data_IF_202194946306
#
_entry.id   IF_202194946306
#
_cell.length_a   1.000
_cell.length_b   1.000
_cell.length_c   1.000
_cell.angle_alpha   90.00
_cell.angle_beta   90.00
_cell.angle_gamma   90.00
#
_symmetry.space_group_name_H-M   'P 1'
#
loop_
_entity.id
_entity.type
_entity.pdbx_description
1 polymer ?
#
# COMPACT_ATOMS: atom_id res chain seq x y z
N UNK A 1 26.86 -30.07 10.91
CA UNK A 1 27.74 -30.27 10.07
C UNK A 1 27.57 -28.97 8.64
N UNK A 2 28.61 -28.19 8.81
CA UNK A 2 29.01 -27.02 7.82
C UNK A 2 29.41 -27.54 6.46
N UNK A 3 28.30 -27.03 5.65
CA UNK A 3 28.44 -27.38 4.08
C UNK A 3 29.38 -26.30 3.46
N UNK A 4 30.79 -26.53 3.17
CA UNK A 4 31.40 -25.75 2.72
C UNK A 4 30.86 -25.36 1.10
N UNK A 5 30.74 -23.96 0.98
CA UNK A 5 30.75 -22.88 -0.06
C UNK A 5 31.77 -23.33 -1.61
N UNK A 6 31.96 -24.93 -2.24
CA UNK A 6 32.47 -24.83 -3.04
C UNK A 6 32.16 -25.60 -4.44
N UNK A 7 30.17 -25.17 -4.83
CA UNK A 7 30.01 -25.46 -5.85
C UNK A 7 29.08 -24.40 -5.87
N UNK A 8 29.55 -23.42 -6.77
CA UNK A 8 28.40 -22.77 -7.41
C UNK A 8 28.56 -23.25 -8.70
N UNK A 9 27.96 -23.70 -8.94
CA UNK A 9 27.66 -23.98 -10.59
C UNK A 9 26.61 -23.23 -10.77
N UNK A 10 26.44 -22.72 -12.25
CA UNK A 10 25.51 -21.94 -12.80
C UNK A 10 23.84 -21.99 -11.98
N UNK A 11 23.48 -20.99 -11.66
CA UNK A 11 22.32 -20.97 -10.64
C UNK A 11 21.15 -20.75 -11.74
N UNK A 12 20.70 -21.94 -12.03
CA UNK A 12 19.24 -21.98 -12.62
C UNK A 12 18.54 -20.99 -12.08
N UNK A 13 18.42 -19.61 -12.56
CA UNK A 13 17.14 -18.89 -12.02
C UNK A 13 15.90 -18.97 -11.41
N UNK A 14 15.53 -20.01 -12.71
CA UNK A 14 14.24 -21.04 -12.52
C UNK A 14 13.89 -21.59 -11.55
N UNK A 15 14.73 -22.36 -10.70
CA UNK A 15 14.75 -22.76 -9.45
C UNK A 15 15.12 -22.00 -8.35
N UNK A 16 15.17 -20.35 -8.69
CA UNK A 16 15.04 -19.75 -7.18
C UNK A 16 13.71 -19.44 -6.78
N UNK A 17 13.17 -20.18 -5.86
CA UNK A 17 11.78 -19.53 -4.99
C UNK A 17 12.14 -18.14 -4.72
N UNK A 18 11.54 -17.71 -4.13
CA UNK A 18 11.86 -15.85 -3.43
C UNK A 18 10.81 -16.44 -2.70
N UNK A 19 10.80 -16.99 -1.00
CA UNK A 19 10.00 -16.70 -0.11
C UNK A 19 9.75 -16.02 0.61
N UNK A 20 8.84 -14.67 0.12
CA UNK A 20 8.70 -13.67 0.96
C UNK A 20 7.87 -13.93 2.33
N UNK A 21 8.68 -13.66 3.70
CA UNK A 21 7.68 -13.24 4.49
C UNK A 21 7.67 -12.30 5.16
N UNK A 22 7.16 -10.86 4.92
CA UNK A 22 6.67 -9.56 5.32
C UNK A 22 5.91 -8.94 4.99
N UNK A 23 6.06 -7.68 5.18
CA UNK A 23 4.97 -6.62 4.39
C UNK A 23 5.43 -5.77 3.26
N UNK A 24 4.78 -5.33 2.87
CA UNK A 24 4.75 -4.55 1.56
C UNK A 24 3.83 -3.52 1.40
N UNK A 25 3.99 -2.61 1.46
CA UNK A 25 3.44 -1.84 1.39
C UNK A 25 3.49 -0.32 -0.11
N UNK A 26 2.01 -0.21 -0.79
CA UNK A 26 2.37 0.25 -1.83
C UNK A 26 0.54 1.10 -2.28
N UNK A 27 0.74 2.25 -2.53
CA UNK A 27 0.05 2.95 -3.21
C UNK A 27 -1.00 2.28 -4.14
N UNK A 28 -2.39 2.39 -4.16
CA UNK A 28 -3.24 1.63 -5.70
C UNK A 28 -4.43 2.47 -5.27
N UNK A 29 -4.64 2.46 -6.43
CA UNK A 29 -6.15 3.43 -6.97
C UNK A 29 -6.63 2.46 -6.01
N UNK A 30 -7.86 3.45 -5.27
CA UNK A 30 -8.70 2.89 -4.42
C UNK A 30 -9.90 1.96 -5.19
N UNK A 31 -9.99 2.39 -6.42
CA UNK A 31 -11.51 2.01 -7.07
C UNK A 31 -11.50 0.37 -7.51
N UNK A 32 -9.56 -0.02 -7.58
CA UNK A 32 -9.65 -1.17 -7.58
C UNK A 32 -9.90 -2.40 -6.71
N UNK A 33 -9.79 -1.63 -5.54
CA UNK A 33 -9.97 -2.35 -4.00
C UNK A 33 -11.15 -2.67 -3.60
N UNK A 34 -12.57 -1.58 -4.34
CA UNK A 34 -14.02 -2.70 -4.02
C UNK A 34 -14.64 -1.31 -2.80
N UNK A 35 -15.60 -1.34 -2.54
CA UNK A 35 -16.68 -0.95 -2.12
C UNK A 35 -16.45 -0.83 -0.24
N UNK A 36 -15.50 -1.70 0.30
CA UNK A 36 -15.47 -1.66 1.49
C UNK A 36 -14.14 -0.43 2.15
N UNK A 37 -13.10 -0.01 0.92
CA UNK A 37 -11.90 0.92 0.74
C UNK A 37 -13.03 2.46 1.28
N UNK A 38 -14.03 2.87 0.04
CA UNK A 38 -14.48 3.58 0.30
C UNK A 38 -15.47 4.18 1.67
N UNK A 39 -15.75 3.08 2.29
CA UNK A 39 -16.40 3.45 3.64
C UNK A 39 -15.24 3.94 5.08
N UNK A 40 -13.94 3.13 4.49
CA UNK A 40 -12.98 3.26 5.75
C UNK A 40 -12.41 5.10 5.24
N UNK A 41 -12.70 5.19 4.02
CA UNK A 41 -11.93 6.91 3.70
C UNK A 41 -13.06 7.66 4.45
N UNK A 42 -14.56 7.17 3.71
CA UNK A 42 -15.38 8.20 4.39
C UNK A 42 -15.35 8.52 6.15
N UNK A 43 -15.15 6.89 7.10
CA UNK A 43 -15.00 7.01 8.18
C UNK A 43 -13.58 7.66 8.42
N UNK A 44 -12.98 8.14 8.16
CA UNK A 44 -11.26 8.82 8.55
C UNK A 44 -11.45 10.06 8.10
N UNK A 45 -12.03 10.39 6.82
CA UNK A 45 -12.78 11.66 6.33
C UNK A 45 -13.92 13.05 7.17
N UNK A 46 -14.71 11.79 8.07
CA UNK A 46 -15.73 12.01 9.32
C UNK A 46 -14.67 12.70 10.43
N UNK A 47 -14.04 11.96 10.81
CA UNK A 47 -13.31 11.87 12.06
C UNK A 47 -12.01 13.47 11.71
N UNK A 48 -11.76 13.29 10.25
CA UNK A 48 -10.79 14.74 9.91
C UNK A 48 -11.49 15.68 10.22
N UNK A 49 -12.65 15.47 9.87
CA UNK A 49 -13.88 16.86 10.05
C UNK A 49 -14.53 16.96 11.32
N UNK A 50 -14.27 16.25 12.19
CA UNK A 50 -14.59 16.30 13.74
C UNK A 50 -13.85 17.35 14.59
N UNK A 51 -12.66 16.84 13.95
CA UNK A 51 -11.08 17.84 14.61
C UNK A 51 -11.11 19.63 14.22
N UNK A 52 -11.23 19.82 12.76
CA UNK A 52 -11.12 20.48 11.65
C UNK A 52 -12.36 20.54 11.09
N UNK A 53 -13.81 21.21 12.16
CA UNK A 53 -14.90 21.58 11.76
C UNK A 53 -15.06 22.86 10.38
N UNK A 54 -14.08 23.59 10.14
CA UNK A 54 -14.20 24.87 9.68
C UNK A 54 -13.58 24.51 8.13
N UNK A 55 -12.57 23.30 7.70
CA UNK A 55 -12.41 22.75 6.54
C UNK A 55 -13.36 22.41 5.54
N UNK A 56 -13.46 22.88 4.44
CA UNK A 56 -14.09 22.58 3.15
C UNK A 56 -13.32 21.24 2.94
N UNK A 57 -13.78 19.77 3.42
CA UNK A 57 -13.36 18.35 3.17
C UNK A 57 -13.02 17.94 1.78
N UNK A 58 -14.41 18.31 0.71
CA UNK A 58 -14.11 18.67 -0.42
C UNK A 58 -12.98 18.48 -1.53
N UNK A 59 -12.65 20.05 -1.02
CA UNK A 59 -12.01 20.90 -1.81
C UNK A 59 -10.87 21.29 -1.37
N UNK A 60 -10.59 21.60 -0.14
CA UNK A 60 -9.35 21.91 -0.08
C UNK A 60 -8.08 20.42 0.98
N UNK A 61 -9.05 19.21 1.34
CA UNK A 61 -8.53 18.63 1.93
C UNK A 61 -7.35 17.36 0.31
N UNK A 62 -6.24 17.17 1.01
CA UNK A 62 -6.03 16.00 0.51
C UNK A 62 -5.69 14.46 1.25
N UNK A 63 -5.65 13.45 0.46
CA UNK A 63 -5.44 12.13 1.21
C UNK A 63 -4.38 11.29 0.11
N UNK A 64 -4.01 10.25 0.63
CA UNK A 64 -3.10 9.45 0.39
C UNK A 64 -3.26 7.91 0.83
N UNK A 65 -4.11 7.24 -0.07
CA UNK A 65 -4.09 5.66 0.30
C UNK A 65 -3.19 4.61 0.26
N UNK A 66 -3.00 3.61 1.14
CA UNK A 66 -1.86 2.42 0.97
C UNK A 66 -2.12 1.76 1.54
N UNK A 67 -2.29 0.57 0.74
CA UNK A 67 -2.37 -0.68 0.95
C UNK A 67 -1.18 -1.56 1.77
N UNK A 68 -1.27 -1.96 2.72
CA UNK A 68 -0.43 -2.72 3.38
C UNK A 68 -0.53 -4.40 3.30
N UNK A 69 -0.04 -4.88 2.40
CA UNK A 69 -0.17 -6.29 2.27
C UNK A 69 0.96 -7.08 3.27
N UNK A 70 0.43 -7.90 3.99
CA UNK A 70 1.34 -9.12 4.81
C UNK A 70 0.76 -10.28 4.06
N UNK A 71 2.17 -11.13 4.34
CA UNK A 71 2.44 -12.37 3.84
C UNK A 71 3.68 -13.17 4.69
N UNK A 72 3.17 -14.22 5.26
CA UNK A 72 4.21 -15.08 5.89
C UNK A 72 4.45 -15.04 7.47
N UNK A 73 4.10 -13.93 8.18
CA UNK A 73 4.18 -13.41 9.34
C UNK A 73 2.69 -13.59 9.86
N UNK A 74 3.17 -14.66 10.91
CA UNK A 74 2.15 -14.99 11.85
C UNK A 74 2.01 -14.43 13.13
N UNK A 75 1.38 -12.93 12.60
CA UNK A 75 1.34 -12.17 14.40
C UNK A 75 -0.07 -11.69 14.11
N UNK A 76 -0.70 -11.78 15.52
CA UNK A 76 -2.62 -11.46 15.84
C UNK A 76 -2.68 -10.22 15.22
N UNK A 77 -2.09 -9.81 15.45
CA UNK A 77 -2.02 -7.74 15.03
C UNK A 77 -2.49 -7.39 13.69
N UNK A 78 -1.48 -8.19 13.04
CA UNK A 78 -1.54 -7.80 11.47
C UNK A 78 -2.49 -8.72 10.76
N UNK A 79 -3.30 -8.28 10.43
CA UNK A 79 -4.55 -8.80 8.85
C UNK A 79 -3.74 -8.95 7.30
N UNK A 80 -4.15 -9.69 6.79
CA UNK A 80 -3.73 -10.35 5.25
C UNK A 80 -3.57 -9.08 4.46
N UNK A 81 -4.52 -7.73 4.56
CA UNK A 81 -4.70 -6.53 4.20
C UNK A 81 -5.10 -5.98 5.35
N UNK A 82 -4.05 -4.53 5.43
CA UNK A 82 -4.58 -3.06 6.20
C UNK A 82 -3.91 -1.83 5.12
N UNK A 83 -4.93 -1.18 5.58
CA UNK A 83 -5.09 0.33 5.45
C UNK A 83 -4.45 1.62 6.12
N UNK A 84 -3.62 1.78 5.31
CA UNK A 84 -2.84 3.33 5.66
C UNK A 84 -3.73 4.72 5.51
N UNK A 85 -4.29 5.44 5.71
CA UNK A 85 -4.53 6.75 5.43
C UNK A 85 -3.77 8.22 5.95
N UNK A 86 -3.29 8.67 4.83
CA UNK A 86 -2.74 10.25 5.41
C UNK A 86 -3.83 10.90 4.63
N UNK A 87 -4.24 12.34 5.79
CA UNK A 87 -5.06 13.38 5.40
C UNK A 87 -4.46 14.38 5.65
N UNK A 88 -4.46 15.48 4.99
CA UNK A 88 -3.35 16.49 5.29
C UNK A 88 -4.21 17.69 4.19
N UNK A 89 -4.12 18.94 4.60
CA UNK A 89 -4.62 20.22 3.90
C UNK A 89 -3.18 20.73 3.63
N UNK A 90 -3.32 21.75 3.01
CA UNK A 90 -2.38 23.51 2.25
C UNK A 90 -3.32 24.33 3.41
N UNK A 91 -2.12 25.40 3.92
CA UNK A 91 -2.62 26.25 4.97
C UNK A 91 -3.65 27.09 4.24
N UNK A 92 -4.71 27.28 4.72
CA UNK A 92 -5.71 28.16 4.85
C UNK A 92 -5.75 28.71 5.57
N UNK A 93 -6.56 30.65 5.50
CA UNK A 93 -5.96 31.75 6.28
C UNK A 93 -6.62 31.35 7.87
N UNK A 94 -7.98 30.12 7.43
CA UNK A 94 -8.46 30.21 8.70
C UNK A 94 -7.91 28.96 9.67
N UNK A 95 -7.12 28.17 9.14
CA UNK A 95 -6.24 27.34 10.29
C UNK A 95 -4.68 27.29 10.16
N UNK A 96 -4.19 28.14 9.69
CA UNK A 96 -3.11 29.08 10.12
C UNK A 96 -2.00 28.52 9.64
N UNK A 97 -1.83 27.00 9.94
CA UNK A 97 -0.85 26.03 9.34
C UNK A 97 -1.15 25.05 8.96
N UNK A 98 -0.40 24.18 7.96
CA UNK A 98 -0.41 22.86 7.68
C UNK A 98 -1.02 21.57 8.55
N UNK A 99 -2.14 21.02 8.25
CA UNK A 99 -2.67 19.75 9.31
C UNK A 99 -2.17 18.36 7.97
N UNK A 100 -1.55 17.77 8.92
CA UNK A 100 -1.52 16.40 8.41
C UNK A 100 -1.92 15.07 9.94
N UNK A 101 -3.05 14.58 9.40
CA UNK A 101 -3.54 13.27 10.32
C UNK A 101 -3.07 11.70 9.70
N UNK A 102 -3.07 11.02 10.46
CA UNK A 102 -2.51 9.34 10.36
C UNK A 102 -3.52 8.74 11.02
N UNK A 103 -4.30 7.70 9.66
CA UNK A 103 -5.09 6.74 10.00
C UNK A 103 -4.72 5.14 9.86
N UNK A 104 -3.76 4.66 11.00
CA UNK A 104 -2.98 3.88 10.16
C UNK A 104 -3.79 2.38 10.58
N UNK A 105 -3.35 0.80 10.51
CA UNK A 105 -3.37 -0.18 11.25
C UNK A 105 -5.20 -0.58 10.86
N UNK A 106 -5.42 0.03 9.64
CA UNK A 106 -7.28 -0.25 10.21
C UNK A 106 -7.65 -1.80 8.85
N UNK A 107 -8.07 -2.82 9.41
CA UNK A 107 -7.73 -4.04 8.70
C UNK A 107 -9.25 -4.11 7.33
N UNK A 108 -8.42 -4.04 6.41
CA UNK A 108 -9.54 -4.26 5.50
C UNK A 108 -10.14 -5.42 5.04
N UNK A 109 -10.94 -5.65 5.53
CA UNK A 109 -11.62 -6.79 5.38
C UNK A 109 -12.57 -7.33 4.22
N UNK A 110 -11.83 -7.70 3.17
CA UNK A 110 -12.07 -7.91 1.26
C UNK A 110 -13.05 -9.42 1.68
N UNK A 111 -13.80 -9.71 0.82
CA UNK A 111 -14.19 -10.70 0.54
C UNK A 111 -13.26 -11.53 -0.50
N UNK A 112 -13.51 -12.84 -0.74
CA UNK A 112 -12.67 -13.75 -1.34
C UNK A 112 -12.05 -13.81 -2.83
N UNK A 113 -13.00 -12.95 -3.34
CA UNK A 113 -12.77 -12.56 -4.99
C UNK A 113 -12.18 -11.15 -5.10
N UNK A 114 -12.47 -10.12 -3.81
CA UNK A 114 -11.68 -9.14 -4.39
C UNK A 114 -10.67 -9.64 -3.69
N UNK A 115 -9.84 -9.81 -2.30
CA UNK A 115 -8.94 -10.75 -2.21
C UNK A 115 -8.27 -11.28 -3.50
N UNK A 116 -8.51 -12.11 -3.79
CA UNK A 116 -7.81 -12.40 -5.07
C UNK A 116 -7.61 -11.62 -6.01
N UNK A 117 -8.15 -10.81 -6.82
CA UNK A 117 -8.27 -9.59 -7.38
C UNK A 117 -6.77 -8.99 -7.00
N UNK A 118 -7.21 -8.38 -5.28
CA UNK A 118 -5.56 -7.87 -4.62
C UNK A 118 -4.45 -8.24 -5.01
N UNK A 119 -4.68 -9.88 -4.57
CA UNK A 119 -2.98 -10.15 -4.64
C UNK A 119 -3.18 -10.36 -6.25
N UNK A 120 -3.78 -10.65 -7.04
CA UNK A 120 -3.01 -10.51 -8.79
C UNK A 120 -2.64 -9.22 -8.88
N UNK A 121 -3.24 -7.97 -8.57
CA UNK A 121 -2.65 -6.49 -8.72
C UNK A 121 -1.32 -6.45 -7.94
N UNK A 122 -1.19 -7.11 -6.71
CA UNK A 122 0.26 -6.88 -5.94
C UNK A 122 1.36 -7.67 -6.69
N UNK A 123 0.93 -9.10 -7.23
CA UNK A 123 2.08 -10.07 -7.90
C UNK A 123 2.07 -9.06 -9.35
N UNK A 124 1.52 -8.50 -9.66
CA UNK A 124 1.55 -8.04 -11.28
C UNK A 124 2.52 -6.69 -11.03
N UNK A 125 1.97 -6.05 -9.88
CA UNK A 125 3.21 -4.74 -9.70
C UNK A 125 4.51 -5.36 -9.44
N UNK A 126 4.48 -6.67 -8.72
CA UNK A 126 5.96 -7.05 -8.09
C UNK A 126 6.55 -7.32 -9.27
N UNK A 127 6.05 -7.81 -10.36
CA UNK A 127 6.46 -8.84 -11.84
C UNK A 127 7.16 -7.42 -12.15
N UNK A 128 6.22 -6.01 -12.57
CA UNK A 128 6.48 -4.94 -13.16
C UNK A 128 7.94 -4.69 -12.72
N UNK A 129 8.28 -4.17 -11.13
CA UNK A 129 9.17 -3.93 -10.53
C UNK A 129 10.67 -4.72 -10.76
N UNK A 130 10.36 -6.15 -10.63
CA UNK A 130 11.36 -7.09 -10.13
C UNK A 130 12.16 -7.50 -11.79
N UNK A 131 10.85 -7.50 -12.99
CA UNK A 131 11.37 -8.29 -14.08
C UNK A 131 10.79 -7.07 -15.70
N UNK A 132 10.93 -6.41 -14.97
CA UNK A 132 11.05 -5.40 -16.21
C UNK A 132 12.42 -4.97 -16.66
N UNK A 133 12.80 -4.92 -18.36
CA UNK A 133 13.80 -4.64 -18.36
C UNK A 133 14.69 -3.08 -18.34
N UNK A 134 15.97 -3.26 -17.32
CA UNK A 134 16.20 -1.79 -17.14
C UNK A 134 16.74 -1.42 -18.60
N UNK A 135 16.02 -0.92 -19.68
CA UNK A 135 16.45 -1.20 -20.61
C UNK A 135 15.65 0.03 -21.83
N UNK A 136 15.54 1.39 -21.55
CA UNK A 136 14.55 2.13 -22.31
C UNK A 136 14.91 3.68 -21.77
N UNK A 137 15.32 4.14 -20.86
CA UNK A 137 16.08 5.65 -21.00
C UNK A 137 16.74 6.00 -22.34
N UNK A 138 15.40 6.78 -23.47
CA UNK A 138 15.90 7.16 -24.17
C UNK A 138 15.83 8.80 -23.95
N UNK A 139 17.17 9.33 -23.41
CA UNK A 139 17.26 10.65 -23.66
C UNK A 139 16.65 11.22 -24.97
N UNK A 140 16.31 11.61 -24.67
CA UNK A 140 16.19 12.73 -26.25
C UNK A 140 15.94 13.89 -25.93
N UNK A 141 16.93 15.26 -25.86
CA UNK A 141 16.74 16.58 -25.82
C UNK A 141 15.83 17.52 -26.15
#
# INVERSE_FOLDING_TARGET
>A
MRKTINAIGTVDSRKVSVDFAGQIEMHMPFEEIGAKADAIIEECMEQYKKCYPEINTESDVFWDFRLVYTVGIDNPEYTEFMIDIYIWQKTNKAAGEDTCEYYGDIPLGLDELDKEKVRQMIADKMKEIFFMPVGGARATA
#
